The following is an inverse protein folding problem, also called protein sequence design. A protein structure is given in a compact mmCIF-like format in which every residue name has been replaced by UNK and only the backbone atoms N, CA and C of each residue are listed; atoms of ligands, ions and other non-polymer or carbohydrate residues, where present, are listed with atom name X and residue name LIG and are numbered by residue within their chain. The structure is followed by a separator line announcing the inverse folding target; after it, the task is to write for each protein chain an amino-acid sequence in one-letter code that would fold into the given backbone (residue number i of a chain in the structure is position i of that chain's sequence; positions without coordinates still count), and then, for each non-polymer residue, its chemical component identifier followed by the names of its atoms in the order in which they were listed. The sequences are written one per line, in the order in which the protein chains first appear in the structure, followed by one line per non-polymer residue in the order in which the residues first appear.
data_IF_914999724813
#
_entry.id   IF_914999724813
#
_cell.length_a   1.000
_cell.length_b   1.000
_cell.length_c   1.000
_cell.angle_alpha   90.00
_cell.angle_beta   90.00
_cell.angle_gamma   90.00
#
_symmetry.space_group_name_H-M   'P 1'
#
loop_
_entity.id
_entity.type
_entity.pdbx_description
1 polymer ?
#
# COMPACT_ATOMS: atom_id res chain seq x y z
N UNK A 1 29.80 -20.84 -19.02
CA UNK A 1 28.90 -21.69 -19.53
C UNK A 1 28.36 -22.83 -19.25
N UNK A 2 27.29 -22.38 -18.98
CA UNK A 2 26.68 -23.63 -18.33
C UNK A 2 25.14 -23.07 -17.71
N UNK A 3 24.13 -23.86 -18.29
CA UNK A 3 22.83 -23.20 -17.87
C UNK A 3 22.09 -23.79 -16.46
N UNK A 4 21.54 -22.59 -15.94
CA UNK A 4 20.53 -23.65 -14.67
C UNK A 4 19.35 -22.83 -14.76
N UNK A 5 18.44 -23.86 -15.70
CA UNK A 5 16.73 -23.69 -15.78
C UNK A 5 16.73 -24.41 -14.83
N UNK A 6 16.47 -24.91 -13.35
CA UNK A 6 15.81 -25.82 -12.96
C UNK A 6 14.26 -25.02 -12.26
N UNK A 7 13.32 -25.75 -12.94
CA UNK A 7 11.99 -25.66 -12.40
C UNK A 7 11.52 -26.53 -11.25
N UNK A 8 11.76 -25.47 -10.28
CA UNK A 8 11.03 -26.35 -9.11
C UNK A 8 9.66 -26.08 -8.84
N UNK A 9 8.72 -27.02 -10.07
CA UNK A 9 7.40 -27.30 -9.61
C UNK A 9 7.37 -28.23 -8.09
N UNK A 10 6.86 -27.67 -6.75
CA UNK A 10 6.43 -28.50 -5.98
C UNK A 10 4.86 -28.64 -5.57
N UNK A 11 4.29 -29.15 -6.46
CA UNK A 11 2.64 -29.08 -6.05
C UNK A 11 2.73 -29.30 -4.29
N UNK A 12 2.48 -27.71 -3.96
CA UNK A 12 2.09 -28.00 -3.06
C UNK A 12 0.29 -28.38 -2.29
N UNK A 13 0.13 -29.72 -2.03
CA UNK A 13 -1.29 -30.34 -2.02
C UNK A 13 -1.51 -29.25 -0.52
N UNK A 14 -1.79 -28.03 -0.47
CA UNK A 14 -2.80 -27.29 0.60
C UNK A 14 -3.82 -27.91 0.88
N UNK A 15 -3.89 -28.66 2.19
CA UNK A 15 -5.31 -29.14 3.04
C UNK A 15 -5.66 -27.68 3.67
N UNK A 16 -7.22 -27.36 2.84
CA UNK A 16 -7.52 -26.35 3.84
C UNK A 16 -8.30 -26.27 4.81
N UNK A 17 -8.48 -25.91 5.62
CA UNK A 17 -9.18 -26.41 7.32
C UNK A 17 -10.82 -25.56 7.53
N UNK A 18 -10.99 -26.71 8.29
CA UNK A 18 -12.43 -26.67 9.00
C UNK A 18 -13.62 -25.32 8.43
N UNK A 19 -13.11 -23.97 8.18
CA UNK A 19 -13.97 -22.98 8.21
C UNK A 19 -13.31 -21.83 7.50
N UNK A 20 -12.43 -22.19 5.96
CA UNK A 20 -12.23 -21.12 5.47
C UNK A 20 -13.40 -20.40 4.81
N UNK A 21 -13.44 -19.10 4.58
CA UNK A 21 -14.23 -18.44 3.40
C UNK A 21 -13.29 -18.08 1.82
N UNK A 22 -13.47 -17.79 1.12
CA UNK A 22 -12.98 -17.93 -0.65
C UNK A 22 -11.91 -16.81 -0.36
N UNK A 23 -12.20 -15.51 0.14
CA UNK A 23 -11.35 -14.14 0.76
C UNK A 23 -9.81 -15.27 1.69
N UNK A 24 -10.57 -16.01 2.54
CA UNK A 24 -9.20 -16.48 3.56
C UNK A 24 -8.68 -17.58 2.74
N UNK A 25 -8.67 -18.28 1.89
CA UNK A 25 -8.05 -19.12 0.94
C UNK A 25 -7.25 -18.21 -0.07
N UNK A 26 -7.40 -16.82 -0.54
CA UNK A 26 -6.66 -15.99 -1.34
C UNK A 26 -5.49 -15.80 -0.25
N UNK A 27 -5.66 -14.75 0.92
CA UNK A 27 -4.28 -14.71 1.72
C UNK A 27 -3.64 -15.91 2.05
N UNK A 28 -4.38 -17.61 2.63
CA UNK A 28 -3.07 -18.26 3.14
C UNK A 28 -2.26 -18.87 1.58
N UNK A 29 -3.44 -18.94 0.52
CA UNK A 29 -2.25 -19.01 -0.91
C UNK A 29 -1.13 -17.45 -1.23
N UNK A 30 -1.29 -16.56 -0.88
CA UNK A 30 -0.55 -15.59 -0.94
C UNK A 30 0.42 -15.66 0.00
N UNK A 31 0.24 -15.86 1.70
CA UNK A 31 1.33 -16.56 2.36
C UNK A 31 2.15 -17.06 2.04
N UNK A 32 1.62 -18.64 1.47
CA UNK A 32 2.29 -19.56 1.23
C UNK A 32 2.91 -19.11 0.36
N UNK A 33 3.12 -18.49 -0.40
CA UNK A 33 3.77 -18.64 -2.04
C UNK A 33 4.96 -17.33 -1.53
N UNK A 34 4.57 -16.08 -0.57
CA UNK A 34 5.47 -15.09 -0.16
C UNK A 34 6.65 -15.36 1.12
N UNK A 35 6.23 -16.46 1.95
CA UNK A 35 6.83 -16.40 3.30
C UNK A 35 8.75 -16.21 2.83
N UNK A 36 9.12 -15.29 3.12
CA UNK A 36 10.36 -15.25 3.86
C UNK A 36 9.76 -15.12 5.26
N UNK A 37 10.27 -15.23 6.15
CA UNK A 37 10.12 -14.86 7.62
C UNK A 37 10.13 -13.33 7.79
N UNK A 38 9.68 -12.78 8.88
CA UNK A 38 10.04 -12.56 10.25
C UNK A 38 8.38 -12.50 11.10
N UNK A 39 8.68 -13.11 12.74
CA UNK A 39 8.08 -12.46 13.92
C UNK A 39 6.70 -12.16 13.47
N UNK A 40 5.88 -13.36 14.48
CA UNK A 40 5.01 -12.89 15.57
C UNK A 40 3.72 -12.51 15.37
N UNK A 41 3.48 -11.82 14.46
CA UNK A 41 1.66 -11.53 14.01
C UNK A 41 2.12 -11.18 12.47
N UNK A 42 0.54 -12.03 11.73
CA UNK A 42 0.52 -11.58 10.79
C UNK A 42 -0.16 -10.22 10.38
N UNK A 43 1.12 -9.72 8.82
CA UNK A 43 0.61 -7.92 8.61
C UNK A 43 -0.62 -7.89 7.94
N UNK A 44 -1.12 -9.51 7.18
CA UNK A 44 -1.96 -9.09 6.52
C UNK A 44 -3.48 -9.38 6.93
N UNK A 45 -4.70 -8.69 6.16
CA UNK A 45 -5.88 -8.49 7.11
C UNK A 45 -6.72 -8.65 5.44
N UNK A 46 -7.62 -9.61 5.63
CA UNK A 46 -8.79 -9.43 4.82
C UNK A 46 -9.78 -7.78 4.90
N UNK A 47 -10.00 -8.12 3.31
CA UNK A 47 -11.26 -7.18 3.11
C UNK A 47 -12.28 -8.14 4.02
N UNK A 48 -13.65 -7.45 4.37
CA UNK A 48 -14.89 -8.41 4.11
C UNK A 48 -15.53 -8.32 2.79
N UNK A 49 -15.19 -7.27 2.46
CA UNK A 49 -16.21 -6.91 1.48
C UNK A 49 -14.80 -6.73 -0.14
N UNK A 50 -14.16 -7.24 -0.97
CA UNK A 50 -13.09 -7.26 -1.59
C UNK A 50 -13.63 -6.42 -2.78
N UNK A 51 -13.17 -4.93 -2.97
CA UNK A 51 -13.49 -3.91 -4.11
C UNK A 51 -12.92 -3.94 -5.27
N UNK A 52 -13.81 -3.72 -6.24
CA UNK A 52 -13.63 -4.36 -7.94
C UNK A 52 -13.07 -2.96 -7.92
N UNK A 53 -11.67 -3.16 -8.85
CA UNK A 53 -11.28 -2.15 -9.46
C UNK A 53 -11.73 -1.56 -11.20
N UNK A 54 -12.78 -0.34 -11.10
CA UNK A 54 -13.38 -0.04 -12.44
C UNK A 54 -12.64 0.08 -14.12
N UNK A 55 -12.53 0.03 -14.64
CA UNK A 55 -12.09 0.64 -16.23
C UNK A 55 -12.12 1.77 -15.74
N UNK A 56 -13.10 3.01 -15.34
CA UNK A 56 -12.50 4.49 -15.17
C UNK A 56 -12.46 4.96 -13.79
N UNK A 57 -11.44 4.45 -13.38
CA UNK A 57 -10.83 4.67 -11.74
C UNK A 57 -11.36 6.11 -11.29
N UNK A 58 -10.84 7.13 -12.23
CA UNK A 58 -11.09 8.70 -12.00
C UNK A 58 -12.51 9.01 -12.33
N UNK A 59 -13.26 8.32 -12.91
CA UNK A 59 -14.81 8.42 -12.41
C UNK A 59 -15.82 8.07 -12.17
N UNK A 60 -15.56 7.19 -10.98
CA UNK A 60 -16.23 5.96 -10.34
C UNK A 60 -16.00 6.70 -9.34
N UNK A 61 -16.98 7.22 -8.90
CA UNK A 61 -17.26 7.90 -7.11
C UNK A 61 -17.37 6.53 -5.85
N UNK A 62 -18.12 5.93 -6.32
CA UNK A 62 -17.82 4.54 -5.69
C UNK A 62 -17.18 3.90 -4.91
N UNK A 63 -16.27 3.35 -6.35
CA UNK A 63 -14.69 3.37 -5.99
C UNK A 63 -13.91 4.19 -5.07
N UNK A 64 -13.56 5.51 -5.28
CA UNK A 64 -13.51 6.55 -4.86
C UNK A 64 -13.37 6.82 -3.29
N UNK A 65 -14.58 6.20 -3.19
CA UNK A 65 -14.86 6.04 -1.49
C UNK A 65 -14.47 4.86 -0.56
N UNK A 66 -14.78 3.68 -1.35
CA UNK A 66 -14.33 2.82 -1.52
C UNK A 66 -12.52 2.87 -1.01
N UNK A 67 -12.13 3.57 -1.30
CA UNK A 67 -10.65 3.40 -2.04
C UNK A 67 -10.49 4.19 -0.65
N UNK A 68 -10.86 5.54 -0.16
CA UNK A 68 -10.87 6.12 0.82
C UNK A 68 -11.15 5.36 2.28
N UNK A 69 -11.33 4.22 2.12
CA UNK A 69 -11.60 3.87 3.51
C UNK A 69 -10.09 2.81 3.80
N UNK A 70 -9.28 2.85 2.65
CA UNK A 70 -8.21 2.27 2.89
C UNK A 70 -7.30 2.82 3.30
N UNK A 71 -7.62 4.72 3.56
CA UNK A 71 -6.92 5.93 4.97
C UNK A 71 -7.30 5.64 5.68
N UNK A 72 -7.85 4.88 6.48
CA UNK A 72 -8.48 5.03 7.38
C UNK A 72 -7.43 4.15 8.37
N UNK A 73 -7.22 4.64 9.54
CA UNK A 73 -6.57 3.78 10.78
C UNK A 73 -7.16 2.75 10.90
N UNK A 74 -6.67 1.45 10.47
CA UNK A 74 -7.51 0.57 10.95
C UNK A 74 -7.49 0.14 12.66
N UNK A 75 -8.84 -0.17 13.45
CA UNK A 75 -8.75 -0.17 14.74
C UNK A 75 -7.78 -1.53 15.75
N UNK A 76 -7.66 -1.28 16.86
CA UNK A 76 -6.83 -2.55 17.44
C UNK A 76 -6.98 -3.73 17.16
N UNK A 77 -8.40 -4.31 16.63
CA UNK A 77 -8.49 -6.03 15.98
C UNK A 77 -8.60 -5.59 14.18
N UNK A 78 -7.99 -5.04 13.81
CA UNK A 78 -7.28 -4.96 12.78
C UNK A 78 -9.02 -4.76 11.88
N UNK A 79 -9.87 -4.60 12.16
CA UNK A 79 -11.34 -3.47 11.50
C UNK A 79 -11.04 -2.35 11.19
N UNK A 80 -11.32 -1.69 9.87
CA UNK A 80 -11.85 -0.80 9.31
C UNK A 80 -12.96 -0.14 10.27
N UNK A 81 -12.44 1.05 10.93
CA UNK A 81 -13.78 1.70 11.48
C UNK A 81 -14.79 2.58 10.52
N UNK A 82 -16.06 1.95 10.95
CA UNK A 82 -16.79 2.57 10.08
C UNK A 82 -16.94 4.10 9.82
N UNK A 83 -16.79 5.13 10.72
CA UNK A 83 -16.57 6.31 11.10
C UNK A 83 -15.55 7.31 10.89
N UNK A 84 -16.00 8.67 9.93
CA UNK A 84 -15.13 9.38 9.43
C UNK A 84 -14.41 9.72 10.71
N UNK A 85 -14.56 9.97 11.72
CA UNK A 85 -13.30 10.18 12.92
C UNK A 85 -12.27 9.35 12.99
N UNK A 86 -11.69 8.40 12.19
CA UNK A 86 -10.67 7.27 12.46
C UNK A 86 -9.65 7.82 11.51
N UNK A 87 -9.84 8.97 10.69
CA UNK A 87 -8.77 9.41 9.58
C UNK A 87 -7.56 9.71 10.40
N UNK A 88 -6.51 8.73 9.48
CA UNK A 88 -5.23 9.73 10.09
C UNK A 88 -4.95 11.04 10.35
N UNK A 89 -5.75 11.93 9.59
CA UNK A 89 -5.55 13.56 9.79
C UNK A 89 -6.30 13.29 11.11
N UNK A 90 -7.65 13.24 11.08
CA UNK A 90 -8.10 13.55 12.40
C UNK A 90 -7.48 13.03 13.37
N UNK A 91 -6.96 12.09 13.92
CA UNK A 91 -6.21 11.28 15.12
C UNK A 91 -5.01 12.18 14.99
N UNK A 92 -4.03 12.84 14.00
CA UNK A 92 -3.25 13.41 14.24
C UNK A 92 -3.33 14.70 14.22
N UNK A 93 -4.40 15.47 13.93
CA UNK A 93 -4.62 16.80 14.28
C UNK A 93 -5.01 16.63 15.76
N UNK A 94 -5.51 15.79 16.33
CA UNK A 94 -6.07 15.68 17.57
C UNK A 94 -4.37 15.88 18.36
N UNK A 95 -3.53 14.81 17.73
CA UNK A 95 -2.47 15.38 18.75
C UNK A 95 -1.71 16.84 18.56
N UNK A 96 -1.67 17.26 17.05
CA UNK A 96 -0.89 18.50 16.64
C UNK A 96 -1.59 19.75 17.47
N UNK A 97 -2.13 19.95 18.47
CA UNK A 97 -3.09 20.72 19.08
C UNK A 97 -2.53 20.77 20.17
N UNK A 98 -1.92 19.48 21.02
CA UNK A 98 -1.21 19.65 22.22
C UNK A 98 0.27 19.41 22.03
N UNK A 99 1.23 19.09 21.11
CA UNK A 99 2.51 18.87 20.96
C UNK A 99 3.22 20.35 20.47
N UNK A 100 4.05 20.31 21.42
CA UNK A 100 5.39 21.60 20.93
C UNK A 100 6.66 20.59 21.01
N UNK A 101 6.87 20.55 19.36
CA UNK A 101 8.56 19.75 19.20
C UNK A 101 9.28 20.92 19.90
N UNK A 102 10.32 20.19 20.23
CA UNK A 102 11.53 21.46 21.19
C UNK A 102 12.52 21.35 19.73
N UNK A 103 12.97 22.44 19.86
CA UNK A 103 13.85 22.74 18.67
C UNK A 103 15.10 21.66 19.44
N UNK A 104 15.90 20.93 18.92
CA UNK A 104 17.05 20.17 18.69
C UNK A 104 17.95 21.06 18.44
N UNK A 105 18.93 20.73 19.74
CA UNK A 105 19.86 21.50 19.49
C UNK A 105 21.16 20.56 18.89
N UNK A 106 21.48 21.06 17.85
CA UNK A 106 22.73 20.62 17.10
C UNK A 106 23.80 20.55 18.16
N UNK A 107 24.38 19.51 18.09
CA UNK A 107 25.92 19.12 18.50
C UNK A 107 26.78 20.15 17.55
N UNK A 108 28.36 20.29 18.44
CA UNK A 108 28.86 20.82 17.10
C UNK A 108 29.73 19.94 15.70
N UNK A 109 29.49 18.48 16.32
CA UNK A 109 29.94 17.70 15.07
C UNK A 109 28.51 17.55 14.20
N UNK A 110 27.26 17.78 14.75
CA UNK A 110 26.26 17.32 13.79
C UNK A 110 26.22 19.06 12.87
N UNK A 111 26.48 20.21 13.67
CA UNK A 111 26.45 21.15 13.41
C UNK A 111 27.70 21.42 11.78
N UNK A 112 28.88 20.95 11.97
CA UNK A 112 29.59 20.71 11.17
C UNK A 112 29.53 19.90 10.16
N UNK A 113 28.33 18.51 10.05
CA UNK A 113 28.23 17.85 8.98
C UNK A 113 27.20 18.50 8.10
N UNK A 114 26.37 19.25 9.07
CA UNK A 114 25.08 20.31 8.59
C UNK A 114 25.90 21.34 7.60
N UNK A 115 26.91 21.74 7.96
CA UNK A 115 27.54 22.70 7.13
C UNK A 115 28.48 22.13 5.44
N UNK A 116 29.19 20.77 6.25
CA UNK A 116 29.84 20.41 4.98
C UNK A 116 28.52 19.91 4.00
N UNK A 117 27.30 19.14 4.43
CA UNK A 117 26.55 18.53 3.49
C UNK A 117 25.65 20.27 2.37
N UNK A 118 25.38 21.12 3.34
CA UNK A 118 25.25 22.43 2.61
C UNK A 118 26.12 22.55 1.73
N UNK A 119 27.60 23.12 1.80
CA UNK A 119 28.35 23.23 0.97
C UNK A 119 28.50 22.42 -0.23
N UNK A 120 28.11 21.25 0.04
CA UNK A 120 28.18 20.46 -1.00
C UNK A 120 27.21 20.85 -2.66
N UNK A 121 25.93 21.37 -1.95
CA UNK A 121 24.60 22.02 -2.81
C UNK A 121 24.74 22.62 -3.04
N UNK A 122 25.42 24.00 -2.56
CA UNK A 122 25.22 25.15 -2.28
C UNK A 122 26.81 26.08 -2.22
N UNK A 123 26.85 27.19 -2.97
CA UNK A 123 27.96 28.15 -3.14
C UNK A 123 27.62 29.15 -1.81
N UNK A 124 26.11 29.67 -1.24
CA UNK A 124 25.75 30.70 -0.65
C UNK A 124 25.51 29.77 0.58
N UNK A 125 25.59 30.83 2.08
CA UNK A 125 24.71 30.52 3.65
C UNK A 125 23.25 30.82 2.79
N UNK A 126 22.93 31.38 2.03
CA UNK A 126 21.18 31.72 1.96
C UNK A 126 20.92 30.35 0.62
N UNK A 127 21.93 29.50 0.47
CA UNK A 127 21.01 27.85 -0.18
C UNK A 127 20.22 28.26 -1.87
N UNK A 128 20.66 29.56 -2.61
CA UNK A 128 20.04 30.02 -3.47
C UNK A 128 21.07 29.85 -4.66
N UNK A 129 22.17 29.68 -5.19
CA UNK A 129 23.01 29.15 -5.93
C UNK A 129 23.70 27.44 -5.76
N UNK A 130 23.01 26.50 -6.40
CA UNK A 130 23.39 25.70 -6.76
C UNK A 130 25.44 25.31 -6.91
N UNK A 131 25.76 24.20 -6.66
CA UNK A 131 26.95 23.68 -7.06
C UNK A 131 27.54 23.39 -7.93
N UNK A 132 28.10 23.39 -9.01
CA UNK A 132 28.51 22.57 -10.13
C UNK A 132 28.01 20.77 -9.43
N UNK A 133 28.66 20.81 -9.26
CA UNK A 133 28.08 19.32 -8.48
C UNK A 133 26.35 19.12 -8.37
N UNK A 134 25.57 19.80 -7.58
CA UNK A 134 24.27 20.02 -7.54
C UNK A 134 23.40 20.60 -8.39
N UNK A 135 23.71 21.10 -9.56
CA UNK A 135 23.62 21.45 -10.75
C UNK A 135 23.49 20.63 -11.53
N UNK A 136 24.65 19.37 -11.94
CA UNK A 136 24.56 18.57 -12.54
C UNK A 136 23.87 17.26 -12.15
N UNK A 137 23.55 17.22 -10.81
CA UNK A 137 22.70 16.32 -10.23
C UNK A 137 20.97 16.73 -10.71
N UNK A 138 20.61 18.03 -10.64
CA UNK A 138 19.33 18.36 -10.96
C UNK A 138 18.98 17.88 -12.34
N UNK A 139 19.91 18.24 -13.29
CA UNK A 139 19.93 18.23 -14.95
C UNK A 139 19.37 16.59 -15.20
N UNK A 140 20.06 16.11 -14.40
CA UNK A 140 19.99 14.15 -14.87
C UNK A 140 18.38 13.75 -13.89
N UNK A 141 18.07 14.88 -12.69
CA UNK A 141 16.49 14.26 -12.48
C UNK A 141 15.72 14.84 -13.20
N UNK A 142 15.74 16.30 -13.52
CA UNK A 142 15.11 16.59 -14.75
C UNK A 142 14.62 16.26 -15.99
N UNK A 143 15.79 15.30 -16.80
CA UNK A 143 15.84 14.24 -17.71
C UNK A 143 15.21 13.41 -17.37
N UNK A 144 15.71 12.34 -15.86
CA UNK A 144 14.61 11.52 -15.65
C UNK A 144 13.08 11.48 -15.84
N UNK A 145 12.94 13.09 -15.16
CA UNK A 145 11.52 13.37 -15.01
C UNK A 145 10.70 13.56 -15.75
N UNK A 146 11.44 13.72 -16.96
CA UNK A 146 10.62 13.93 -18.10
C UNK A 146 10.63 12.85 -18.92
N UNK A 147 11.39 11.99 -19.13
CA UNK A 147 11.27 10.45 -19.35
C UNK A 147 10.34 9.82 -18.84
N UNK A 148 10.17 9.64 -17.49
CA UNK A 148 9.21 9.01 -16.59
C UNK A 148 7.98 9.34 -17.01
N UNK A 149 7.75 10.90 -17.45
CA UNK A 149 6.10 11.56 -17.71
C UNK A 149 6.23 10.89 -19.20
N UNK A 150 6.75 10.85 -19.76
CA UNK A 150 6.44 10.04 -21.88
C UNK A 150 6.06 9.16 -21.43
N UNK A 151 6.76 8.06 -20.44
CA UNK A 151 6.21 6.79 -20.16
C UNK A 151 4.88 6.60 -19.98
N UNK A 152 4.83 7.63 -18.85
CA UNK A 152 3.05 7.29 -18.74
C UNK A 152 1.76 7.60 -19.27
N UNK A 153 2.02 8.27 -20.95
CA UNK A 153 1.19 8.67 -21.86
C UNK A 153 1.83 7.35 -23.15
N UNK A 154 2.83 6.80 -22.74
CA UNK A 154 3.11 6.34 -24.08
C UNK A 154 2.29 4.84 -24.40
N UNK A 155 1.88 4.16 -25.32
CA UNK A 155 0.31 2.76 -25.44
C UNK A 155 1.34 1.79 -25.64
N UNK A 156 2.15 2.26 -26.73
CA UNK A 156 3.01 1.27 -27.24
C UNK A 156 4.08 0.47 -26.58
N UNK A 157 4.24 -0.94 -26.51
CA UNK A 157 4.99 -1.75 -26.03
C UNK A 157 6.29 -1.35 -26.17
N UNK A 158 6.70 -1.27 -27.95
CA UNK A 158 7.95 -1.01 -28.27
C UNK A 158 8.11 0.44 -28.11
N UNK A 159 7.42 1.61 -27.91
CA UNK A 159 7.47 3.03 -27.55
C UNK A 159 8.11 2.94 -25.82
N UNK A 160 7.21 1.98 -24.93
CA UNK A 160 7.58 1.70 -23.71
C UNK A 160 8.77 1.02 -23.64
N UNK A 161 9.68 0.13 -24.67
CA UNK A 161 10.97 -0.24 -24.28
C UNK A 161 11.88 0.80 -24.46
N UNK A 162 11.68 1.25 -25.29
CA UNK A 162 12.63 2.36 -25.49
C UNK A 162 12.52 3.71 -24.52
N UNK A 163 11.83 4.13 -24.23
CA UNK A 163 11.53 4.61 -22.77
C UNK A 163 12.64 4.20 -21.92
N UNK A 164 11.77 3.13 -21.50
CA UNK A 164 12.89 2.32 -20.27
C UNK A 164 13.97 2.31 -20.49
N UNK A 165 14.22 2.24 -21.67
CA UNK A 165 15.83 1.94 -21.96
C UNK A 165 16.77 3.49 -21.34
N UNK A 166 16.24 4.54 -21.84
CA UNK A 166 16.46 5.91 -22.13
C UNK A 166 16.80 6.19 -20.48
N UNK A 167 15.48 5.85 -19.23
CA UNK A 167 15.80 5.98 -18.40
C UNK A 167 16.76 5.12 -17.69
N UNK A 168 17.61 3.87 -18.31
CA UNK A 168 18.31 2.81 -17.42
C UNK A 168 19.67 3.75 -17.81
N UNK A 169 19.77 4.22 -19.22
CA UNK A 169 20.82 5.20 -19.38
C UNK A 169 21.04 6.12 -18.71
N UNK A 170 20.06 7.28 -18.79
CA UNK A 170 20.15 8.27 -17.48
C UNK A 170 20.58 8.14 -16.07
N UNK A 171 19.87 7.04 -15.57
CA UNK A 171 19.98 6.42 -14.32
C UNK A 171 22.05 6.31 -13.95
N UNK A 172 22.29 4.77 -15.07
CA UNK A 172 23.64 4.87 -15.52
C UNK A 172 24.66 6.05 -14.89
N UNK A 173 24.32 7.47 -15.98
CA UNK A 173 24.71 8.09 -16.30
C UNK A 173 24.96 9.20 -15.17
N UNK A 174 23.73 9.01 -14.58
CA UNK A 174 23.47 9.95 -13.31
C UNK A 174 24.64 9.66 -12.28
N UNK A 175 24.73 7.79 -11.75
CA UNK A 175 25.39 7.41 -10.77
C UNK A 175 26.98 7.89 -10.77
N UNK A 176 27.56 7.57 -12.56
CA UNK A 176 28.94 7.50 -12.47
C UNK A 176 28.84 8.86 -12.44
N UNK A 177 28.84 9.92 -13.09
CA UNK A 177 29.06 11.13 -13.27
C UNK A 177 28.20 12.36 -12.83
N UNK A 178 26.79 12.35 -12.83
CA UNK A 178 26.21 13.37 -11.85
C UNK A 178 26.21 13.02 -10.76
N UNK A 179 27.07 12.29 -9.75
CA UNK A 179 27.31 12.30 -8.29
C UNK A 179 25.86 11.95 -7.42
N UNK A 180 25.11 11.32 -8.27
CA UNK A 180 23.86 10.70 -6.99
C UNK A 180 24.11 10.65 -6.07
N UNK A 181 24.48 9.36 -5.43
CA UNK A 181 24.95 8.78 -4.45
C UNK A 181 25.31 10.25 -3.61
N UNK A 182 26.42 10.94 -3.88
CA UNK A 182 26.50 11.78 -2.46
C UNK A 182 25.88 13.08 -2.31
N UNK A 183 25.38 13.51 -3.84
CA UNK A 183 23.81 14.49 -3.11
C UNK A 183 22.69 13.93 -2.57
N UNK A 184 22.58 12.41 -3.14
CA UNK A 184 21.30 12.46 -2.26
C UNK A 184 21.34 11.69 -0.74
N UNK A 185 23.13 11.72 -0.43
CA UNK A 185 23.22 11.28 1.47
C UNK A 185 23.35 13.08 1.59
N UNK A 186 23.88 13.79 1.11
CA UNK A 186 23.66 15.14 1.63
C UNK A 186 22.15 16.16 1.89
N UNK A 187 21.77 15.51 0.83
CA UNK A 187 20.29 15.73 1.14
C UNK A 187 19.58 15.12 1.91
N UNK A 188 19.77 14.27 1.89
CA UNK A 188 19.15 12.90 3.81
C UNK A 188 20.04 13.40 4.87
N UNK A 189 21.10 14.05 5.05
CA UNK A 189 21.92 14.64 5.83
C UNK A 189 21.26 16.03 6.15
N UNK A 190 20.83 16.79 5.64
CA UNK A 190 20.21 18.11 5.47
C UNK A 190 18.79 17.96 6.09
N UNK A 191 18.29 16.70 5.42
CA UNK A 191 16.91 16.44 5.89
C UNK A 191 16.84 15.60 7.34
N UNK A 192 18.00 15.12 7.78
CA UNK A 192 18.24 14.68 9.26
C UNK A 192 18.97 15.81 9.92
N UNK A 193 19.48 16.90 10.05
CA UNK A 193 20.28 17.94 11.16
C UNK A 193 19.66 18.90 10.54
N UNK A 194 18.30 19.08 9.61
CA UNK A 194 17.45 20.21 9.47
C UNK A 194 17.25 21.60 10.49
N UNK A 195 18.07 21.66 11.20
CA UNK A 195 17.45 23.00 11.98
C UNK A 195 15.93 24.15 11.84
N UNK A 196 15.37 24.25 10.21
CA UNK A 196 13.96 24.58 10.77
C UNK A 196 13.34 24.30 12.02
N UNK A 197 12.89 25.57 11.92
CA UNK A 197 11.93 25.30 13.60
C UNK A 197 11.29 24.19 13.55
N UNK A 198 10.79 24.14 14.66
CA UNK A 198 9.48 22.80 14.38
C UNK A 198 7.80 23.14 14.00
N UNK A 199 7.76 24.27 13.81
CA UNK A 199 6.58 25.28 12.80
C UNK A 199 6.58 24.76 11.28
N UNK A 200 7.85 24.64 10.75
CA UNK A 200 7.47 24.79 9.26
C UNK A 200 7.93 23.22 9.41
N UNK A 201 8.62 22.15 9.93
CA UNK A 201 8.33 20.98 9.87
C UNK A 201 7.24 20.37 10.12
N UNK A 202 6.52 20.83 10.99
CA UNK A 202 5.10 20.71 11.30
C UNK A 202 3.98 20.83 10.02
N UNK A 203 4.34 22.30 9.66
CA UNK A 203 3.54 22.49 8.47
C UNK A 203 3.78 22.01 7.12
N UNK A 204 5.25 21.54 6.90
CA UNK A 204 5.28 20.91 5.39
C UNK A 204 4.63 19.45 5.99
N UNK A 205 4.82 18.65 6.63
CA UNK A 205 3.95 17.79 7.51
C UNK A 205 2.31 17.58 7.21
N UNK A 206 2.01 19.04 7.53
CA UNK A 206 0.70 18.73 7.71
C UNK A 206 0.30 19.05 6.47
N UNK A 207 1.16 20.00 5.07
CA UNK A 207 0.48 20.12 3.92
C UNK A 207 1.05 18.20 3.57
N UNK A 208 1.66 17.43 3.48
CA UNK A 208 2.14 16.16 3.34
C UNK A 208 0.99 14.93 4.00
N UNK A 209 0.21 15.29 4.35
CA UNK A 209 -0.97 14.88 4.89
C UNK A 209 -2.59 15.45 4.69
N UNK A 210 -2.67 16.75 4.31
CA UNK A 210 -3.84 17.44 3.90
C UNK A 210 -3.93 17.79 2.22
N UNK A 211 -2.65 17.07 1.57
CA UNK A 211 -3.11 16.68 0.29
C UNK A 211 -3.92 15.87 -0.45
N UNK A 212 -4.41 14.72 0.67
CA UNK A 212 -5.26 13.76 0.62
C UNK A 212 -4.97 12.73 -0.05
N UNK A 213 -5.74 10.97 0.16
CA UNK A 213 -5.61 9.83 -0.23
C UNK A 213 -4.57 9.58 -0.97
N UNK A 214 -3.26 8.94 0.16
CA UNK A 214 -2.14 8.79 -0.68
C UNK A 214 -2.42 7.21 -1.57
N UNK A 215 -3.33 6.73 -1.03
CA UNK A 215 -3.80 5.73 -2.13
C UNK A 215 -4.12 6.33 -3.24
N UNK A 216 -3.55 6.47 -4.51
CA UNK A 216 -4.34 7.50 -5.80
C UNK A 216 -4.74 6.65 -6.75
N UNK A 217 -5.91 6.79 -6.92
CA UNK A 217 -6.05 5.93 -8.60
C UNK A 217 -5.05 5.24 -9.39
N UNK A 218 -4.19 6.74 -9.68
CA UNK A 218 -3.24 6.14 -10.79
C UNK A 218 -2.16 5.26 -10.24
N UNK A 219 -1.91 4.86 -8.54
CA UNK A 219 -1.13 3.98 -8.64
C UNK A 219 -1.61 2.74 -8.68
N UNK A 220 -3.23 2.45 -8.62
CA UNK A 220 -3.35 1.13 -8.71
C UNK A 220 -3.49 0.94 -10.47
N UNK A 221 -3.79 1.98 -11.48
CA UNK A 221 -3.58 1.64 -12.53
C UNK A 221 -2.20 1.51 -13.26
N UNK A 222 -1.04 2.09 -12.40
CA UNK A 222 -0.12 1.37 -12.94
C UNK A 222 0.32 0.21 -12.26
N UNK A 223 0.11 -0.63 -11.23
CA UNK A 223 0.31 -1.80 -10.86
C UNK A 223 -0.29 -2.75 -11.92
N UNK A 224 -1.43 -2.40 -12.47
CA UNK A 224 -1.73 -3.51 -13.74
C UNK A 224 -1.11 -3.67 -14.90
N UNK A 225 0.02 -2.71 -15.23
CA UNK A 225 1.03 -3.00 -16.21
C UNK A 225 2.40 -3.30 -15.40
N UNK A 226 2.24 -3.38 -14.51
CA UNK A 226 3.88 -4.40 -14.15
C UNK A 226 3.88 -5.63 -14.27
N UNK A 227 5.16 -6.27 -14.45
CA UNK A 227 5.16 -7.70 -15.11
C UNK A 227 5.28 -8.75 -13.68
N UNK A 228 5.17 -8.29 -12.82
CA UNK A 228 5.60 -9.14 -11.14
C UNK A 228 4.33 -9.75 -10.89
N UNK A 229 3.10 -10.00 -11.74
CA UNK A 229 2.00 -10.66 -10.96
C UNK A 229 2.32 -12.39 -10.74
N UNK A 230 2.10 -12.54 -9.66
CA UNK A 230 2.09 -14.08 -9.23
C UNK A 230 0.89 -14.76 -9.42
N UNK A 231 1.01 -16.00 -10.26
CA UNK A 231 -0.09 -16.89 -10.57
C UNK A 231 0.01 -17.74 -9.11
N UNK A 232 -0.89 -18.25 -9.23
CA UNK A 232 -1.51 -18.78 -8.50
C UNK A 232 -2.39 -20.12 -8.88
N UNK A 233 -2.35 -21.19 -8.66
CA UNK A 233 -3.24 -22.15 -8.65
C UNK A 233 -3.55 -23.30 -7.72
N UNK A 234 -4.70 -23.92 -7.40
CA UNK A 234 -4.72 -24.78 -6.08
C UNK A 234 -6.61 -25.60 -6.51
N UNK A 235 -6.15 -26.66 -6.20
CA UNK A 235 -7.54 -27.41 -5.96
C UNK A 235 -7.57 -27.04 -4.79
N UNK A 236 -9.48 -26.74 -4.59
CA UNK A 236 -9.87 -25.96 -3.39
C UNK A 236 -11.10 -27.39 -3.06
N UNK A 237 -11.24 -27.85 -1.62
CA UNK A 237 -12.32 -27.77 -0.98
C UNK A 237 -12.79 -27.28 0.13
N UNK A 238 -14.12 -26.79 -0.01
CA UNK A 238 -14.73 -26.01 1.46
C UNK A 238 -15.23 -27.03 1.68
N UNK A 239 -15.03 -26.72 4.07
CA UNK A 239 -16.06 -27.54 4.67
C UNK A 239 -17.41 -27.13 4.46
N UNK A 240 -17.47 -25.87 4.06
CA UNK A 240 -18.98 -25.87 4.39
C UNK A 240 -19.58 -25.27 2.71
N UNK A 241 -20.23 -26.21 2.49
CA UNK A 241 -21.43 -25.58 1.39
C UNK A 241 -22.23 -24.89 0.87
N UNK A 242 -22.63 -24.24 2.19
CA UNK A 242 -23.77 -23.53 2.47
C UNK A 242 -22.84 -21.55 2.36
N UNK A 243 -21.76 -22.22 2.31
CA UNK A 243 -20.65 -20.59 2.38
C UNK A 243 -20.63 -20.70 1.08
N UNK A 244 -20.37 -21.22 -0.08
CA UNK A 244 -20.37 -20.91 -1.71
C UNK A 244 -21.57 -20.78 -2.10
N UNK A 245 -21.77 -19.50 -2.58
CA UNK A 245 -23.41 -19.26 -2.65
C UNK A 245 -22.83 -18.04 -3.39
N UNK A 246 -24.47 -17.63 -4.70
CA UNK A 246 -24.11 -16.78 -4.86
C UNK A 246 -25.26 -15.47 -4.04
N UNK A 247 -24.63 -14.22 -4.21
CA UNK A 247 -25.88 -13.23 -3.52
C UNK A 247 -25.95 -12.41 -4.88
N UNK A 248 -27.56 -12.41 -5.21
CA UNK A 248 -28.37 -11.98 -6.36
C UNK A 248 -29.28 -10.80 -5.37
N UNK A 249 -28.84 -9.23 -5.87
CA UNK A 249 -29.91 -8.91 -4.57
C UNK A 249 -30.31 -8.71 -3.03
N UNK A 250 -29.11 -9.88 -2.60
CA UNK A 250 -29.19 -9.67 -1.48
C UNK A 250 -29.98 -11.35 -1.05
N UNK A 251 -30.68 -12.13 -2.20
CA UNK A 251 -30.98 -13.36 -1.98
C UNK A 251 -29.61 -14.24 -2.35
N UNK A 252 -29.53 -15.34 -1.58
CA UNK A 252 -28.29 -16.51 -1.78
C UNK A 252 -29.19 -17.41 -2.70
N UNK A 253 -28.25 -17.68 -3.79
CA UNK A 253 -28.23 -18.78 -4.36
C UNK A 253 -27.20 -20.00 -4.60
N UNK A 254 -27.33 -21.16 -4.48
CA UNK A 254 -26.34 -22.34 -3.95
C UNK A 254 -25.47 -22.46 -5.11
N UNK A 255 -24.44 -22.72 -5.48
CA UNK A 255 -23.73 -23.52 -5.88
C UNK A 255 -22.87 -24.40 -6.22
N UNK A 256 -22.62 -25.46 -7.23
CA UNK A 256 -21.49 -26.47 -6.73
C UNK A 256 -20.36 -26.00 -6.11
N UNK A 257 -19.55 -26.94 -5.69
CA UNK A 257 -18.53 -27.07 -4.52
C UNK A 257 -17.58 -26.43 -5.72
N UNK A 258 -16.36 -25.63 -5.58
CA UNK A 258 -15.31 -25.47 -6.26
C UNK A 258 -14.76 -26.88 -6.40
N UNK A 259 -13.63 -26.90 -7.04
CA UNK A 259 -12.75 -27.63 -6.96
C UNK A 259 -11.30 -27.34 -7.27
N UNK A 260 -11.41 -26.04 -8.61
CA UNK A 260 -9.87 -25.29 -8.75
C UNK A 260 -10.16 -23.84 -8.49
N UNK A 261 -9.18 -23.32 -7.56
CA UNK A 261 -8.82 -21.83 -7.64
C UNK A 261 -8.23 -21.46 -8.06
N UNK A 262 -8.07 -20.65 -9.33
CA UNK A 262 -6.48 -19.64 -9.83
C UNK A 262 -6.72 -18.69 -9.97
N UNK A 263 -5.40 -17.68 -9.93
CA UNK A 263 -5.75 -16.35 -10.04
C UNK A 263 -4.42 -15.63 -9.88
N UNK A 264 -3.98 -14.56 -10.54
CA UNK A 264 -3.13 -13.54 -10.22
C UNK A 264 -3.09 -12.77 -9.50
N UNK A 265 -1.78 -12.44 -8.26
CA UNK A 265 -1.86 -11.83 -7.54
C UNK A 265 -0.69 -10.75 -7.80
N UNK A 266 -0.78 -9.46 -7.01
CA UNK A 266 0.41 -8.29 -6.88
C UNK A 266 0.05 -8.02 -5.44
N UNK A 267 1.07 -7.39 -4.59
CA UNK A 267 1.22 -6.26 -3.44
C UNK A 267 1.54 -5.22 -4.29
N UNK A 268 0.60 -4.18 -3.80
CA UNK A 268 0.89 -3.24 -4.44
C UNK A 268 1.47 -2.27 -3.46
N UNK A 269 2.67 -1.53 -2.76
CA UNK A 269 3.34 -0.95 -1.57
C UNK A 269 2.59 0.41 -1.68
N UNK A 270 2.33 0.72 -0.72
CA UNK A 270 1.63 2.39 -0.58
C UNK A 270 2.42 3.27 0.15
N UNK A 271 2.97 4.12 -0.37
CA UNK A 271 4.24 5.31 -0.27
C UNK A 271 3.26 5.69 1.18
N UNK A 272 3.52 5.59 2.50
CA UNK A 272 3.50 6.54 3.79
C UNK A 272 4.26 8.23 3.83
N UNK A 273 4.41 8.99 2.76
CA UNK A 273 5.97 9.71 3.37
C UNK A 273 5.41 10.34 4.62
N UNK A 274 4.25 10.40 4.44
CA UNK A 274 3.91 11.32 5.64
C UNK A 274 4.17 10.94 6.98
N UNK A 275 4.10 9.29 6.96
CA UNK A 275 4.46 8.64 8.06
C UNK A 275 5.62 8.26 8.38
N UNK A 276 6.47 8.27 7.27
CA UNK A 276 8.07 7.95 7.31
C UNK A 276 8.73 9.48 7.64
N UNK A 277 8.57 10.83 8.12
CA UNK A 277 8.76 11.97 8.77
C UNK A 277 9.80 11.85 9.91
N UNK A 278 10.59 11.71 9.63
CA UNK A 278 11.43 11.29 11.09
C UNK A 278 11.42 12.12 12.31
N UNK A 279 10.38 13.11 12.69
CA UNK A 279 10.03 13.59 13.48
C UNK A 279 8.96 12.95 14.45
N UNK A 280 7.93 12.26 13.93
CA UNK A 280 7.44 11.15 14.45
C UNK A 280 8.06 10.35 15.06
N UNK A 281 9.37 10.21 15.14
CA UNK A 281 10.06 9.01 15.77
C UNK A 281 10.82 9.64 16.80
N UNK A 282 10.73 10.98 17.20
CA UNK A 282 11.68 11.93 17.49
C UNK A 282 11.38 11.68 19.20
N UNK A 283 12.34 11.53 20.25
CA UNK A 283 11.84 11.26 22.04
C UNK A 283 11.91 12.61 22.82
N UNK A 284 12.11 13.87 21.82
CA UNK A 284 12.04 14.79 22.55
C UNK A 284 10.83 15.51 22.45
N UNK A 285 9.27 15.00 21.96
CA UNK A 285 8.13 15.10 21.66
C UNK A 285 7.96 15.89 23.38
N UNK A 286 7.19 17.21 23.43
CA UNK A 286 6.72 17.86 24.82
C UNK A 286 5.33 18.43 24.65
N UNK A 287 4.91 18.38 25.84
CA UNK A 287 3.01 19.16 25.17
C UNK A 287 3.82 20.58 25.41
N UNK A 288 2.71 21.42 25.22
CA UNK A 288 2.21 22.78 25.77
C UNK A 288 2.75 23.59 27.21
N UNK A 289 3.10 22.02 28.02
CA UNK A 289 3.42 22.57 29.27
C UNK A 289 4.64 22.14 29.86
N UNK A 290 5.93 21.82 28.76
CA UNK A 290 6.77 20.89 29.30
C UNK A 290 6.85 19.45 29.40
N UNK A 291 6.09 18.74 29.64
CA UNK A 291 6.07 17.31 29.57
C UNK A 291 6.26 16.72 28.51
N UNK A 292 7.06 15.27 28.72
CA UNK A 292 8.07 14.77 27.71
C UNK A 292 6.15 13.87 27.16
N UNK A 293 6.20 13.59 26.25
CA UNK A 293 4.85 12.91 25.46
C UNK A 293 5.34 11.57 24.96
N UNK A 294 6.72 11.00 25.01
CA UNK A 294 7.11 9.88 24.30
C UNK A 294 8.82 10.03 24.81
N UNK A 295 9.03 8.86 25.09
CA UNK A 295 10.95 8.23 25.45
C UNK A 295 10.83 7.24 24.89
N UNK A 296 9.72 6.78 24.27
CA UNK A 296 10.04 5.24 23.16
C UNK A 296 10.27 4.21 23.92
N UNK A 297 9.94 4.03 25.11
CA UNK A 297 10.32 3.33 26.22
C UNK A 297 9.40 2.24 26.72
N UNK A 298 8.09 2.56 26.47
CA UNK A 298 7.22 1.20 27.06
C UNK A 298 7.60 -0.04 26.52
N UNK A 299 7.95 -0.84 27.57
CA UNK A 299 8.16 -2.51 27.55
C UNK A 299 6.64 -3.28 27.79
N UNK A 300 5.51 -2.77 27.79
CA UNK A 300 4.16 -2.78 27.55
C UNK A 300 3.50 -2.28 26.89
N UNK A 301 2.64 -2.80 26.26
CA UNK A 301 1.55 -1.88 25.31
C UNK A 301 0.32 -1.54 26.45
N UNK A 302 0.45 -0.46 26.99
CA UNK A 302 -0.86 0.30 27.92
C UNK A 302 -1.80 0.67 27.00
N UNK A 303 -2.90 0.63 27.34
CA UNK A 303 -4.49 1.35 26.48
C UNK A 303 -4.17 3.01 26.24
N UNK A 304 -3.47 3.00 27.11
CA UNK A 304 -3.50 4.92 26.88
C UNK A 304 -2.08 5.02 25.92
N UNK A 305 -1.58 4.23 25.09
CA UNK A 305 -0.88 4.20 24.16
C UNK A 305 -1.21 4.47 22.45
N UNK A 306 -0.76 5.42 22.19
CA UNK A 306 -1.06 5.59 20.73
C UNK A 306 0.09 4.31 19.54
N UNK A 307 -0.82 3.43 19.21
CA UNK A 307 -0.07 2.69 18.11
C UNK A 307 -0.47 3.07 16.77
N UNK A 308 0.27 3.82 15.92
CA UNK A 308 -0.01 4.34 14.72
C UNK A 308 -0.18 2.73 13.82
N UNK A 309 -1.44 2.29 13.35
CA UNK A 309 -1.13 1.64 12.10
C UNK A 309 -2.00 1.71 11.12
N UNK A 310 -1.12 1.87 9.83
CA UNK A 310 -1.10 2.35 9.24
C UNK A 310 -1.21 0.64 7.63
N UNK A 311 -2.29 1.24 6.71
CA UNK A 311 -2.04 0.48 5.48
C UNK A 311 -1.20 0.53 4.66
N UNK A 312 0.05 -0.19 4.66
CA UNK A 312 1.64 -0.16 4.19
C UNK A 312 0.73 -0.52 2.33
N UNK A 313 0.51 -1.85 2.22
CA UNK A 313 0.44 -2.39 0.89
C UNK A 313 -1.41 -3.05 1.01
N UNK A 314 -1.72 -3.56 -0.54
CA UNK A 314 -2.55 -3.64 -0.29
C UNK A 314 -2.44 -4.75 -1.75
N UNK A 315 -3.51 -5.73 -1.23
CA UNK A 315 -3.32 -7.38 -1.98
C UNK A 315 -4.94 -7.43 -2.98
N UNK A 316 -3.92 -7.18 -4.36
CA UNK A 316 -4.67 -7.10 -5.60
C UNK A 316 -4.55 -8.32 -6.42
N UNK A 317 -6.19 -8.90 -7.02
CA UNK A 317 -5.77 -10.28 -7.72
C UNK A 317 -6.50 -9.75 -8.83
N UNK A 318 -6.31 -10.56 -10.38
CA UNK A 318 -6.92 -11.03 -10.61
C UNK A 318 -6.82 -11.86 -11.96
N UNK A 319 -7.74 -12.02 -12.94
CA UNK A 319 -7.86 -13.09 -13.65
C UNK A 319 -8.03 -14.50 -12.64
N UNK A 320 -9.26 -13.78 -11.70
CA UNK A 320 -9.78 -15.45 -10.65
C UNK A 320 -10.45 -16.23 -11.48
N UNK A 321 -10.29 -17.09 -11.73
CA UNK A 321 -11.03 -18.77 -12.18
C UNK A 321 -11.65 -19.54 -11.00
N UNK A 322 -12.39 -19.79 -11.24
CA UNK A 322 -12.89 -20.98 -10.58
C UNK A 322 -13.97 -22.08 -11.36
N UNK A 323 -12.81 -23.53 -10.86
CA UNK A 323 -13.58 -24.87 -11.54
C UNK A 323 -14.82 -25.14 -10.57
N UNK A 324 -15.56 -25.91 -11.14
CA UNK A 324 -16.57 -26.53 -10.31
C UNK A 324 -17.04 -28.09 -10.51
N UNK A 325 -17.19 -29.08 -9.21
CA UNK A 325 -17.44 -29.86 -9.38
C UNK A 325 -18.76 -30.23 -10.60
N UNK A 326 -19.36 -29.52 -10.07
CA UNK A 326 -20.81 -29.69 -11.01
C UNK A 326 -21.30 -28.88 -12.24
N UNK A 327 -22.16 -28.98 -12.44
CA UNK A 327 -22.52 -28.11 -13.49
C UNK A 327 -23.69 -26.81 -13.01
N UNK A 328 -23.62 -25.71 -12.99
CA UNK A 328 -24.19 -24.48 -12.38
C UNK A 328 -25.44 -24.81 -12.54
N UNK A 329 -26.69 -24.68 -11.22
CA UNK A 329 -27.91 -24.48 -11.66
C UNK A 329 -28.69 -24.03 -12.74
N UNK A 330 -29.94 -23.83 -13.39
CA UNK A 330 -30.46 -23.07 -14.72
C UNK A 330 -30.66 -21.83 -14.28
N UNK A 331 -31.56 -21.77 -12.74
CA UNK A 331 -31.03 -20.62 -12.09
C UNK A 331 -30.37 -19.73 -11.67
N UNK A 332 -29.27 -20.45 -10.75
CA UNK A 332 -27.90 -19.98 -11.24
C UNK A 332 -27.45 -18.65 -12.22
N UNK A 333 -27.34 -20.10 -13.17
CA UNK A 333 -26.98 -19.48 -14.74
C UNK A 333 -27.49 -18.65 -15.39
N UNK A 334 -28.63 -18.47 -14.94
CA UNK A 334 -29.89 -17.27 -15.34
C UNK A 334 -29.49 -16.44 -14.36
N UNK A 335 -29.05 -15.97 -13.38
CA UNK A 335 -29.23 -15.27 -12.78
C UNK A 335 -27.25 -14.73 -13.08
N UNK A 336 -26.29 -15.63 -12.90
CA UNK A 336 -25.42 -14.95 -13.80
C UNK A 336 -25.39 -14.34 -15.09
N UNK A 337 -26.39 -14.28 -15.78
CA UNK A 337 -26.03 -13.92 -17.50
C UNK A 337 -27.20 -12.81 -17.51
N UNK A 338 -28.03 -12.46 -16.10
CA UNK A 338 -29.25 -11.42 -15.96
C UNK A 338 -28.76 -9.76 -15.83
N UNK A 339 -27.31 -9.69 -15.72
CA UNK A 339 -26.65 -8.43 -15.66
C UNK A 339 -26.93 -7.86 -14.37
N UNK A 340 -27.35 -8.30 -13.48
CA UNK A 340 -27.46 -8.17 -12.04
C UNK A 340 -26.16 -7.95 -11.28
N UNK A 341 -26.37 -7.16 -10.09
CA UNK A 341 -25.22 -6.99 -8.95
C UNK A 341 -24.89 -8.47 -8.86
N UNK A 342 -23.37 -9.01 -9.42
CA UNK A 342 -23.32 -10.67 -8.24
C UNK A 342 -22.29 -10.61 -7.65
N UNK A 343 -22.44 -10.90 -6.25
CA UNK A 343 -21.28 -11.18 -5.45
C UNK A 343 -20.84 -12.72 -5.10
N UNK A 344 -20.02 -12.84 -5.28
CA UNK A 344 -19.62 -14.40 -4.82
C UNK A 344 -18.41 -13.99 -3.56
N UNK A 345 -19.07 -14.73 -2.34
CA UNK A 345 -18.44 -14.53 -0.90
C UNK A 345 -18.09 -13.03 -0.84
N UNK A 346 -18.95 -12.08 -1.06
CA UNK A 346 -18.48 -10.75 -1.32
C UNK A 346 -17.87 -9.89 -2.62
N UNK A 347 -16.78 -11.09 -3.25
CA UNK A 347 -16.36 -11.19 -4.25
C UNK A 347 -17.67 -10.37 -5.60
N UNK A 348 -17.45 -9.09 -5.79
CA UNK A 348 -17.92 -8.51 -7.05
C UNK A 348 -17.84 -9.25 -8.25
N UNK A 349 -18.67 -10.07 -9.13
CA UNK A 349 -18.55 -10.12 -10.06
C UNK A 349 -18.64 -10.22 -11.41
N UNK A 350 -20.50 -9.34 -10.68
CA UNK A 350 -20.75 -8.27 -12.04
C UNK A 350 -21.54 -7.45 -10.97
N UNK A 351 -21.12 -5.82 -11.59
CA UNK A 351 -21.49 -4.71 -11.20
C UNK A 351 -22.15 -3.73 -13.02
N UNK A 352 -22.76 -3.12 -12.32
CA UNK A 352 -22.85 -1.65 -13.44
C UNK A 352 -21.60 -0.74 -14.02
N UNK A 353 -21.03 -1.38 -15.23
CA UNK A 353 -19.75 -0.96 -15.69
C UNK A 353 -19.03 -2.13 -15.53
N UNK A 354 -19.07 -3.05 -15.17
CA UNK A 354 -18.29 -3.94 -14.70
C UNK A 354 -18.22 -4.91 -16.40
N UNK A 355 -17.63 -5.11 -17.85
CA UNK A 355 -17.99 -5.95 -18.35
C UNK A 355 -16.98 -7.13 -18.37
N UNK A 356 -16.27 -7.81 -18.03
CA UNK A 356 -15.28 -9.01 -18.04
C UNK A 356 -15.39 -10.48 -17.04
N UNK A 357 -17.04 -10.52 -16.71
CA UNK A 357 -17.12 -12.05 -16.42
C UNK A 357 -17.24 -12.97 -17.24
N UNK A 358 -16.76 -14.19 -17.50
CA UNK A 358 -16.68 -15.32 -18.04
C UNK A 358 -17.89 -16.30 -17.26
N UNK A 359 -18.88 -16.65 -17.75
CA UNK A 359 -19.21 -17.95 -17.48
C UNK A 359 -19.58 -19.48 -18.14
N UNK A 360 -19.40 -20.45 -17.50
CA UNK A 360 -19.86 -21.77 -18.48
C UNK A 360 -20.29 -22.62 -17.54
N UNK A 361 -20.46 -24.12 -17.76
CA UNK A 361 -21.57 -24.67 -17.09
C UNK A 361 -20.61 -24.94 -15.44
N UNK A 362 -19.39 -25.16 -15.74
CA UNK A 362 -18.61 -25.48 -14.69
C UNK A 362 -17.50 -24.52 -14.04
N UNK A 363 -17.59 -23.65 -14.41
CA UNK A 363 -16.43 -22.11 -14.65
C UNK A 363 -17.08 -21.37 -14.27
N UNK A 364 -16.25 -20.09 -13.02
CA UNK A 364 -16.52 -18.96 -13.16
C UNK A 364 -15.41 -18.34 -13.16
N UNK A 365 -15.19 -17.28 -14.00
CA UNK A 365 -13.62 -16.42 -14.55
C UNK A 365 -13.93 -14.78 -14.23
N UNK A 366 -13.25 -14.06 -13.42
CA UNK A 366 -13.24 -12.63 -13.70
C UNK A 366 -12.15 -12.43 -13.91
N UNK A 367 -11.52 -11.63 -14.95
CA UNK A 367 -10.73 -11.20 -15.58
C UNK A 367 -9.84 -9.66 -14.53
N UNK A 368 -11.19 -9.46 -13.32
CA UNK A 368 -10.80 -7.69 -13.25
C UNK A 368 -10.23 -7.77 -11.81
N UNK A 369 -9.30 -6.87 -11.65
CA UNK A 369 -8.51 -6.77 -10.94
C UNK A 369 -9.84 -6.43 -9.87
N UNK A 370 -9.32 -6.91 -8.43
CA UNK A 370 -10.15 -6.07 -6.94
C UNK A 370 -8.95 -6.27 -5.75
N UNK A 371 -9.50 -5.71 -4.89
CA UNK A 371 -8.27 -5.80 -3.79
C UNK A 371 -9.05 -6.26 -2.74
N UNK A 372 -8.28 -7.70 -2.50
CA UNK A 372 -8.59 -8.53 -1.46
C UNK A 372 -8.12 -9.04 0.02
N UNK A 373 -7.19 -7.48 0.72
CA UNK A 373 -6.77 -7.50 1.75
C UNK A 373 -5.74 -6.35 1.15
N UNK A 374 -4.89 -6.29 2.46
CA UNK A 374 -4.14 -5.26 2.70
C UNK A 374 -3.21 -5.45 4.00
N UNK A 375 -1.50 -4.71 4.20
CA UNK A 375 -0.75 -4.78 4.80
C UNK A 375 -0.89 -4.37 5.91
N UNK A 376 -1.08 -4.25 6.89
CA UNK A 376 -0.36 -3.23 7.89
C UNK A 376 0.48 -2.90 8.40
N UNK A 377 1.34 -1.97 8.51
CA UNK A 377 2.31 -1.34 9.08
C UNK A 377 2.42 -0.65 10.07
N UNK A 378 2.52 -1.97 11.85
CA UNK A 378 2.59 -0.88 12.77
C UNK A 378 3.66 -0.50 12.92
N UNK A 379 3.35 1.53 13.08
CA UNK A 379 4.55 2.09 13.42
C UNK A 379 5.12 1.82 14.71
N UNK A 380 6.46 2.27 15.40
CA UNK A 380 6.49 2.41 16.74
C UNK A 380 5.56 3.48 17.58
N UNK A 381 5.60 2.39 18.97
CA UNK A 381 4.42 2.67 19.53
C UNK A 381 4.87 4.70 20.05
N UNK A 382 4.00 5.46 20.32
CA UNK A 382 4.15 6.81 20.41
C UNK A 382 3.40 6.18 22.38
N UNK A 383 3.93 6.53 23.09
CA UNK A 383 4.09 6.45 24.47
C UNK A 383 2.96 7.32 25.51
N UNK A 384 2.11 6.99 25.82
CA UNK A 384 1.06 7.67 26.94
C UNK A 384 2.05 8.95 27.29
N UNK A 385 1.51 10.14 26.68
CA UNK A 385 2.17 11.61 27.21
C UNK A 385 1.77 11.81 28.55
N UNK A 386 0.54 11.10 29.36
CA UNK A 386 0.64 11.72 30.64
C UNK A 386 -0.84 10.12 31.53
N UNK A 387 0.05 9.27 32.03
CA UNK A 387 -1.14 8.19 33.01
C UNK A 387 -2.56 9.21 33.37
N UNK A 388 -3.59 8.73 32.58
CA UNK A 388 -5.10 8.89 32.98
C UNK A 388 -4.96 9.92 31.82
N UNK A 389 -4.66 10.10 30.79
CA UNK A 389 -5.44 10.97 29.62
C UNK A 389 -6.07 10.43 28.73
N UNK A 390 -7.20 10.09 28.64
CA UNK A 390 -7.84 9.46 27.44
C UNK A 390 -7.48 9.67 26.02
N UNK A 391 -7.45 9.01 25.34
CA UNK A 391 -7.04 9.55 23.90
C UNK A 391 -8.00 9.66 22.87
N UNK A 392 -9.25 8.87 23.42
CA UNK A 392 -10.60 8.99 22.88
C UNK A 392 -11.34 10.29 22.31
#
# INVERSE_FOLDING_TARGET
MVTAQAAFAQSLSVVIGRNDTLPAVFLKAIRTTTSTSLSGQDPFRLVEHPVSVPNFLEGDSGFRTAIKMFDRLPGRSGALPTDDAHTILAALTKISKDVEFSSRILSDLEKQQLKEARKLLFQDENQTVPTSTYSTYLTFKSQRDEQARLLRSETTPAGRANILQKIANINQNWEISGFKNDVELALARIASLDDRGPSTQFAEWKNLISDGSEIRPSSISSAFVEPSWIRFSASVALDDPEAFSLLVDGAKSPLPQPTRLSFEFLRLQISRNALEARFLFDTTWRNKFGFILSDGNSATDDDSELLPRVVSELILVKNVEIALAADITPGAMAALKSGRIISLLGFPLQQEGIRDAVFQLRYLGSARPSIVGYAILEMPKIPNPAPGRNWN
#
